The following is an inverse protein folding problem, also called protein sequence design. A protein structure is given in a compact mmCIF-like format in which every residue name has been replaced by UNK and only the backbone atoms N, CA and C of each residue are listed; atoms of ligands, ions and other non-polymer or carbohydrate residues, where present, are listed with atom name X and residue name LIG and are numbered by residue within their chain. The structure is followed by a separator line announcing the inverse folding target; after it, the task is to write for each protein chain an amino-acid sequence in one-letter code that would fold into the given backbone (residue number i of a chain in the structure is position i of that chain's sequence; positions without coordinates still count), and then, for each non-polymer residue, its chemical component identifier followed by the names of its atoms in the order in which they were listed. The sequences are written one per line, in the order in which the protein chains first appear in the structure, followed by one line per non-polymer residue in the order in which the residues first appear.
data_IF_712989096885
#
_entry.id   IF_712989096885
#
_cell.length_a   1.000
_cell.length_b   1.000
_cell.length_c   1.000
_cell.angle_alpha   90.00
_cell.angle_beta   90.00
_cell.angle_gamma   90.00
#
_symmetry.space_group_name_H-M   'P 1'
#
loop_
_entity.id
_entity.type
_entity.pdbx_description
1 polymer ?
#
# COMPACT_ATOMS: atom_id res chain seq x y z
N UNK A 1 12.71 -18.88 9.86
CA UNK A 1 12.08 -17.75 10.30
C UNK A 1 13.21 -16.67 10.46
N UNK A 2 13.13 -15.47 10.14
CA UNK A 2 13.84 -13.94 10.75
C UNK A 2 13.47 -13.78 12.06
N UNK A 3 14.87 -14.30 12.65
CA UNK A 3 14.98 -14.34 14.73
C UNK A 3 14.65 -12.97 15.26
N UNK A 4 15.08 -11.44 14.48
CA UNK A 4 15.49 -10.54 14.55
C UNK A 4 15.08 -9.32 14.04
N UNK A 5 14.24 -8.34 14.14
CA UNK A 5 14.21 -7.26 13.43
C UNK A 5 14.26 -5.81 14.28
N UNK A 6 14.44 -4.69 13.66
CA UNK A 6 14.50 -3.61 14.23
C UNK A 6 13.30 -2.95 14.01
N UNK A 7 12.86 -1.89 14.88
CA UNK A 7 11.92 -1.01 14.92
C UNK A 7 12.26 0.57 15.55
N UNK A 8 11.63 1.16 14.82
CA UNK A 8 11.76 2.67 15.51
C UNK A 8 10.46 3.02 15.49
N UNK A 9 10.08 3.80 16.78
CA UNK A 9 8.65 4.71 16.84
C UNK A 9 8.86 5.57 16.15
N UNK A 10 7.74 6.32 15.45
CA UNK A 10 8.13 7.30 14.49
C UNK A 10 8.39 8.72 15.00
N UNK A 11 8.59 9.53 16.39
CA UNK A 11 9.09 10.21 16.58
C UNK A 11 10.66 10.02 17.21
N UNK A 12 11.52 9.04 16.72
CA UNK A 12 12.50 8.49 18.07
C UNK A 12 13.62 7.96 16.71
N UNK A 13 15.03 8.58 16.89
CA UNK A 13 16.05 7.47 16.26
C UNK A 13 16.42 6.52 16.97
N UNK A 14 15.76 6.38 17.97
CA UNK A 14 16.41 4.95 18.84
C UNK A 14 15.76 3.82 18.50
N UNK A 15 16.76 2.83 18.20
CA UNK A 15 16.34 1.15 17.64
C UNK A 15 15.77 0.28 18.56
N UNK A 16 14.95 0.13 18.58
CA UNK A 16 14.46 -1.35 19.37
C UNK A 16 14.28 -2.60 19.02
N UNK A 17 15.03 -3.33 19.00
CA UNK A 17 15.81 -4.55 18.76
C UNK A 17 14.09 -5.56 19.27
N UNK A 18 14.04 -6.49 18.54
CA UNK A 18 12.76 -7.25 18.75
C UNK A 18 12.90 -8.64 18.37
N UNK A 19 12.91 -9.77 19.68
CA UNK A 19 13.39 -11.10 19.26
C UNK A 19 13.24 -11.80 20.66
N UNK A 20 12.72 -13.07 20.27
CA UNK A 20 12.13 -13.88 21.33
C UNK A 20 12.60 -13.74 22.98
N UNK A 21 13.87 -12.82 23.35
CA UNK A 21 14.41 -12.52 24.72
C UNK A 21 13.94 -10.87 25.28
N UNK A 22 12.89 -10.43 24.30
CA UNK A 22 13.28 -8.77 24.25
C UNK A 22 11.12 -8.57 24.08
N UNK A 23 10.77 -9.45 23.04
CA UNK A 23 8.95 -8.89 23.26
C UNK A 23 8.56 -10.21 22.06
N UNK A 24 8.26 -11.38 22.45
CA UNK A 24 8.27 -12.34 21.69
C UNK A 24 6.89 -12.11 20.67
N UNK A 25 5.86 -11.28 21.46
CA UNK A 25 4.19 -11.04 20.90
C UNK A 25 4.84 -9.99 19.48
N UNK A 26 5.54 -8.51 19.77
CA UNK A 26 5.85 -8.06 18.89
C UNK A 26 7.02 -8.58 17.44
N UNK A 27 7.78 -10.02 18.49
CA UNK A 27 8.31 -10.58 17.28
C UNK A 27 7.13 -11.31 15.89
N UNK A 28 6.56 -12.44 16.79
CA UNK A 28 5.54 -12.27 16.40
C UNK A 28 4.67 -11.85 14.86
N UNK A 29 3.97 -10.69 15.52
CA UNK A 29 3.93 -9.92 14.64
C UNK A 29 4.96 -9.17 13.33
N UNK A 30 6.01 -8.96 13.87
CA UNK A 30 6.80 -8.85 12.90
C UNK A 30 7.12 -10.02 11.40
N UNK A 31 7.29 -11.12 12.15
CA UNK A 31 7.64 -12.13 11.48
C UNK A 31 6.19 -12.43 10.39
N UNK A 32 5.07 -12.29 11.26
CA UNK A 32 3.35 -12.17 10.31
C UNK A 32 3.67 -11.58 8.69
N UNK A 33 4.29 -10.11 9.07
CA UNK A 33 4.15 -9.12 8.44
C UNK A 33 5.21 -9.45 7.20
N UNK A 34 5.74 -10.08 7.85
CA UNK A 34 7.51 -10.44 7.39
C UNK A 34 7.05 -11.36 5.94
N UNK A 35 6.38 -12.76 6.49
CA UNK A 35 6.16 -13.68 5.57
C UNK A 35 4.53 -13.38 5.16
N UNK A 36 3.83 -12.45 5.17
CA UNK A 36 2.74 -12.22 4.80
C UNK A 36 1.47 -13.35 5.39
N UNK A 37 1.46 -14.07 6.69
CA UNK A 37 0.84 -14.67 7.25
C UNK A 37 0.18 -14.73 7.15
N UNK A 38 -0.71 -13.52 7.59
CA UNK A 38 -2.04 -12.54 8.09
C UNK A 38 -2.81 -12.37 6.62
N UNK A 39 -2.10 -11.92 5.27
CA UNK A 39 -2.31 -11.84 3.91
C UNK A 39 -3.56 -12.50 3.48
N UNK A 40 -4.68 -12.61 3.63
CA UNK A 40 -5.65 -12.73 2.89
C UNK A 40 -5.59 -12.53 1.52
N UNK A 41 -5.17 -13.02 0.41
CA UNK A 41 -5.05 -12.65 -1.40
C UNK A 41 -5.75 -12.61 -1.67
N UNK A 42 -6.58 -11.37 -2.68
CA UNK A 42 -7.31 -11.72 -3.10
C UNK A 42 -7.75 -12.25 -4.23
N UNK A 43 -7.01 -12.39 -5.09
CA UNK A 43 -7.03 -12.81 -6.76
C UNK A 43 -6.78 -14.44 -6.15
N UNK A 44 -6.36 -15.54 -5.35
CA UNK A 44 -6.46 -16.82 -4.93
C UNK A 44 -7.57 -17.01 -4.38
N UNK A 45 -8.83 -16.58 -4.66
CA UNK A 45 -9.85 -16.87 -4.44
C UNK A 45 -10.76 -17.90 -5.18
N UNK A 46 -10.30 -18.16 -6.15
CA UNK A 46 -10.90 -19.32 -7.10
C UNK A 46 -11.14 -20.83 -7.03
N UNK A 47 -11.70 -21.36 -6.49
CA UNK A 47 -11.93 -23.23 -6.44
C UNK A 47 -11.13 -23.65 -5.05
N UNK A 48 -11.75 -25.06 -5.23
CA UNK A 48 -12.30 -25.86 -4.03
C UNK A 48 -12.02 -26.72 -3.65
N UNK A 49 -11.19 -27.54 -4.33
CA UNK A 49 -10.69 -29.04 -4.84
C UNK A 49 -9.53 -29.29 -4.28
N UNK A 50 -8.75 -28.43 -4.18
CA UNK A 50 -7.12 -28.32 -3.80
C UNK A 50 -6.58 -28.29 -2.14
N UNK A 51 -7.67 -28.05 -1.66
CA UNK A 51 -7.70 -27.84 0.09
C UNK A 51 -7.55 -29.09 0.75
N UNK A 52 -7.66 -29.96 0.39
CA UNK A 52 -7.62 -31.27 0.78
C UNK A 52 -7.58 -31.80 2.48
N UNK A 53 -7.39 -30.30 3.41
CA UNK A 53 -6.96 -30.38 4.37
C UNK A 53 -8.21 -29.51 5.39
N UNK A 54 -9.33 -29.53 5.05
CA UNK A 54 -10.69 -28.80 4.96
C UNK A 54 -11.35 -29.17 6.72
N UNK A 55 -10.73 -29.96 6.95
CA UNK A 55 -11.18 -30.30 8.43
C UNK A 55 -11.38 -29.40 9.77
N UNK A 56 -9.93 -28.19 9.50
CA UNK A 56 -9.94 -27.44 11.08
C UNK A 56 -10.45 -26.06 10.63
N UNK A 57 -10.07 -25.31 8.88
CA UNK A 57 -10.93 -24.59 8.69
C UNK A 57 -11.57 -23.90 8.30
N UNK A 58 -13.03 -24.79 8.16
CA UNK A 58 -14.39 -24.99 8.09
C UNK A 58 -15.18 -23.81 8.93
N UNK A 59 -14.55 -23.73 10.59
CA UNK A 59 -15.51 -23.01 11.53
C UNK A 59 -15.36 -21.58 11.40
N UNK A 60 -15.15 -20.66 10.42
CA UNK A 60 -15.35 -19.28 10.14
C UNK A 60 -15.17 -18.83 8.68
N UNK A 61 -16.05 -19.36 8.10
CA UNK A 61 -17.23 -18.75 6.94
C UNK A 61 -17.38 -17.44 6.59
N UNK A 62 -16.52 -16.52 7.67
CA UNK A 62 -17.19 -15.19 8.20
C UNK A 62 -16.56 -14.36 6.28
N UNK A 63 -16.68 -14.38 5.64
CA UNK A 63 -16.48 -13.42 4.66
C UNK A 63 -15.58 -12.01 4.46
N UNK A 64 -14.63 -12.13 3.78
CA UNK A 64 -13.64 -10.65 4.12
C UNK A 64 -14.75 -9.43 3.24
N UNK A 65 -14.99 -8.65 4.15
CA UNK A 65 -15.94 -7.80 4.08
C UNK A 65 -15.23 -6.19 3.44
N UNK A 66 -13.93 -5.60 3.38
CA UNK A 66 -12.59 -5.72 3.12
C UNK A 66 -11.49 -5.63 2.48
N UNK A 67 -11.24 -4.72 1.19
CA UNK A 67 -10.64 -4.79 0.47
C UNK A 67 -9.28 -3.72 0.46
N UNK A 68 -8.19 -4.02 0.80
CA UNK A 68 -7.16 -3.22 0.93
C UNK A 68 -6.36 -3.39 -0.59
N UNK A 69 -6.62 -2.43 -1.48
CA UNK A 69 -5.85 -1.90 -2.55
C UNK A 69 -4.34 -1.50 -2.29
N UNK A 70 -3.41 -2.05 -2.27
CA UNK A 70 -1.98 -1.80 -1.31
C UNK A 70 -1.07 -1.80 -2.90
N UNK A 71 -1.08 0.07 -3.19
CA UNK A 71 -0.39 0.39 -3.79
C UNK A 71 1.07 -0.06 -3.09
N UNK A 72 2.16 -0.05 -4.72
CA UNK A 72 3.27 -0.04 -4.25
C UNK A 72 3.88 1.24 -4.02
N UNK A 73 4.64 1.30 -3.07
CA UNK A 73 5.33 2.43 -2.40
C UNK A 73 4.68 3.75 -1.67
N UNK A 74 3.59 3.56 -1.86
CA UNK A 74 2.77 4.92 -0.82
C UNK A 74 2.35 4.36 0.68
N UNK A 75 3.41 3.79 1.06
CA UNK A 75 3.50 3.35 2.74
C UNK A 75 3.47 2.58 3.15
N UNK A 76 2.85 1.25 2.85
CA UNK A 76 1.77 -0.18 3.19
C UNK A 76 2.62 -1.34 4.06
N UNK A 77 3.85 -1.00 4.09
CA UNK A 77 4.47 -2.01 5.20
C UNK A 77 4.35 -1.46 6.45
N UNK A 78 4.69 -0.79 7.18
CA UNK A 78 4.16 0.39 7.78
C UNK A 78 2.64 0.34 8.54
N UNK A 79 2.18 0.58 7.22
CA UNK A 79 1.00 0.72 7.62
C UNK A 79 0.06 -0.34 7.72
N UNK A 80 0.45 -2.10 7.23
CA UNK A 80 0.31 -3.11 7.11
C UNK A 80 0.44 -3.53 8.74
N UNK A 81 1.86 -3.26 9.26
CA UNK A 81 2.25 -3.52 10.55
C UNK A 81 1.48 -3.25 11.51
N UNK A 82 1.24 -1.91 11.45
CA UNK A 82 0.99 -0.82 12.69
C UNK A 82 -1.08 -1.22 12.53
N UNK A 83 -1.62 -1.59 11.58
CA UNK A 83 -2.99 -1.52 11.49
C UNK A 83 -3.55 -2.69 10.88
N UNK A 84 -2.98 -3.34 10.04
CA UNK A 84 -3.91 -4.52 9.75
C UNK A 84 -3.66 -5.68 10.86
N UNK A 85 -2.22 -5.74 10.68
CA UNK A 85 -1.86 -6.90 11.65
C UNK A 85 -1.60 -6.08 13.60
N UNK A 86 -2.10 -5.42 13.61
CA UNK A 86 -2.54 -4.58 15.12
C UNK A 86 -3.49 -5.64 15.88
N UNK A 87 -2.79 -6.42 17.46
CA UNK A 87 -3.46 -7.10 17.85
C UNK A 87 -5.09 -6.59 18.48
N UNK A 88 -5.48 -5.20 18.16
CA UNK A 88 -6.42 -5.28 18.25
C UNK A 88 -7.56 -5.28 16.79
N UNK A 89 -7.02 -5.72 15.67
CA UNK A 89 -7.43 -5.58 13.87
C UNK A 89 -8.67 -6.73 14.47
N UNK A 90 -9.94 -6.46 14.60
CA UNK A 90 -10.73 -7.36 14.31
C UNK A 90 -11.30 -7.63 12.92
N UNK A 91 -11.25 -6.89 12.34
CA UNK A 91 -11.66 -7.05 10.40
C UNK A 91 -10.65 -7.91 10.11
N UNK A 92 -11.76 -9.54 9.04
CA UNK A 92 -11.28 -9.63 8.12
C UNK A 92 -10.48 -8.86 6.76
N UNK A 93 -9.43 -8.69 6.45
CA UNK A 93 -9.21 -7.54 4.80
C UNK A 93 -8.39 -8.44 3.62
N UNK A 94 -8.99 -8.54 2.88
CA UNK A 94 -8.64 -8.81 1.37
C UNK A 94 -7.35 -7.88 1.55
N UNK A 95 -5.80 -8.72 0.65
CA UNK A 95 -4.93 -7.32 0.23
C UNK A 95 -4.66 -8.05 -1.37
N UNK A 96 -5.70 -6.56 -2.04
CA UNK A 96 -4.67 -6.97 -3.87
C UNK A 96 -2.90 -6.06 -3.27
N UNK A 97 -2.40 -6.88 -3.74
CA UNK A 97 -0.86 -6.05 -3.73
C UNK A 97 -0.18 -7.43 -5.33
N UNK A 98 -0.36 -6.37 -6.32
CA UNK A 98 0.29 -7.22 -7.51
C UNK A 98 0.88 -6.49 -8.44
N UNK A 99 2.32 -6.86 -8.33
CA UNK A 99 3.41 -6.30 -8.73
C UNK A 99 3.76 -6.68 -10.11
N UNK A 100 4.09 -6.92 -11.17
CA UNK A 100 4.67 -7.88 -12.40
C UNK A 100 5.69 -6.83 -13.23
N UNK A 101 6.40 -8.11 -13.03
CA UNK A 101 7.70 -7.58 -14.26
C UNK A 101 8.40 -8.51 -15.55
N UNK A 102 8.13 -8.66 -16.78
CA UNK A 102 7.47 -7.37 -17.17
C UNK A 102 6.00 -6.83 -16.87
N UNK A 103 5.51 -5.32 -16.74
CA UNK A 103 4.63 -5.12 -16.66
C UNK A 103 3.31 -5.75 -17.86
N UNK A 104 2.23 -5.93 -16.90
CA UNK A 104 0.71 -6.58 -17.98
C UNK A 104 0.44 -5.12 -17.78
N UNK A 105 -0.20 -5.19 -19.06
CA UNK A 105 -1.43 -3.60 -19.43
C UNK A 105 -2.50 -4.30 -19.65
N UNK A 106 -2.57 -5.41 -18.68
CA UNK A 106 -4.29 -5.80 -18.94
C UNK A 106 -4.87 -5.11 -17.43
N UNK A 107 -5.67 -4.72 -17.11
CA UNK A 107 -6.38 -3.98 -15.89
C UNK A 107 -6.85 -5.91 -15.38
N UNK A 108 -6.40 -5.99 -13.80
CA UNK A 108 -6.53 -7.26 -13.68
C UNK A 108 -7.54 -7.21 -12.48
N UNK A 109 -8.07 -5.86 -11.91
CA UNK A 109 -8.83 -5.53 -10.93
C UNK A 109 -9.92 -4.56 -11.48
N UNK A 110 -11.33 -4.63 -11.55
CA UNK A 110 -12.11 -3.96 -11.88
C UNK A 110 -12.86 -3.57 -10.57
N UNK A 111 -12.30 -2.52 -9.69
CA UNK A 111 -12.74 -1.69 -8.49
C UNK A 111 -14.14 -1.11 -8.43
N UNK A 112 -14.79 -1.24 -10.19
CA UNK A 112 -15.72 -0.56 -10.26
C UNK A 112 -17.30 -1.77 -10.01
N UNK A 113 -16.58 -2.76 -9.67
CA UNK A 113 -17.59 -4.14 -9.74
C UNK A 113 -17.54 -4.68 -8.35
N UNK A 114 -16.89 -4.20 -7.79
CA UNK A 114 -16.17 -5.05 -6.52
C UNK A 114 -16.96 -4.67 -5.43
N UNK A 115 -17.50 -5.58 -4.97
CA UNK A 115 -18.63 -5.82 -3.80
C UNK A 115 -18.52 -5.34 -2.35
N UNK A 116 -17.12 -5.48 -2.11
CA UNK A 116 -16.22 -5.34 -0.93
C UNK A 116 -16.41 -3.56 -0.85
N UNK A 117 -16.25 -3.27 0.46
CA UNK A 117 -15.62 -1.97 0.73
C UNK A 117 -14.20 -1.89 0.56
N UNK A 118 -13.89 -0.66 0.05
CA UNK A 118 -11.95 -0.74 -0.41
C UNK A 118 -11.67 0.24 0.49
N UNK A 119 -10.70 -0.01 0.46
CA UNK A 119 -9.30 1.38 1.01
C UNK A 119 -8.29 1.26 0.40
N UNK A 120 -7.63 2.18 0.38
CA UNK A 120 -6.02 2.28 -0.20
C UNK A 120 -5.28 3.82 0.47
N UNK A 121 -4.27 3.83 0.30
CA UNK A 121 -3.07 4.73 0.21
C UNK A 121 -2.49 5.40 -0.40
N UNK A 122 -2.88 6.76 -0.63
CA UNK A 122 -1.85 7.69 -1.52
C UNK A 122 -1.05 8.39 -0.54
N UNK A 123 -0.11 8.24 -1.81
CA UNK A 123 1.26 9.49 -1.00
C UNK A 123 1.49 10.84 -1.98
N UNK A 124 2.09 11.81 -1.96
CA UNK A 124 2.50 12.83 -2.55
C UNK A 124 3.12 12.16 -3.79
N UNK A 125 2.18 12.37 -4.73
CA UNK A 125 3.04 11.71 -6.17
C UNK A 125 4.48 11.59 -6.34
N UNK A 126 4.88 12.97 -6.33
CA UNK A 126 6.53 13.27 -6.31
C UNK A 126 7.60 12.17 -5.50
N UNK A 127 6.68 12.15 -4.59
CA UNK A 127 7.52 10.94 -3.54
C UNK A 127 7.65 9.38 -3.62
N UNK A 128 6.09 9.00 -4.42
CA UNK A 128 6.07 8.02 -4.71
C UNK A 128 6.38 7.18 -6.16
N UNK A 129 7.14 8.74 -7.17
CA UNK A 129 7.57 8.42 -8.31
C UNK A 129 9.13 8.02 -8.14
N UNK A 130 9.75 8.72 -7.25
CA UNK A 130 11.15 8.64 -6.49
C UNK A 130 11.51 7.66 -6.03
N UNK A 131 10.25 7.20 -4.71
CA UNK A 131 10.47 5.84 -4.17
C UNK A 131 10.24 4.51 -4.70
N UNK A 132 9.22 4.86 -6.13
CA UNK A 132 9.26 3.70 -6.95
C UNK A 132 10.81 3.31 -7.99
N UNK A 133 11.17 4.22 -8.40
CA UNK A 133 12.18 4.36 -8.95
C UNK A 133 13.43 3.37 -8.28
N UNK A 134 13.87 4.36 -6.88
CA UNK A 134 14.83 3.62 -6.14
C UNK A 134 14.70 2.06 -5.77
N UNK A 135 13.47 1.60 -5.64
CA UNK A 135 13.35 0.44 -5.51
C UNK A 135 13.04 -0.70 -6.32
N UNK A 136 12.60 -0.01 -7.93
CA UNK A 136 12.77 -0.76 -9.09
C UNK A 136 13.48 -0.68 -9.81
N UNK A 137 14.98 -0.09 -9.71
CA UNK A 137 15.82 0.59 -10.99
C UNK A 137 16.84 -1.13 -10.88
N UNK A 138 17.39 -1.58 -9.74
CA UNK A 138 17.63 -2.60 -9.89
C UNK A 138 17.63 -4.02 -10.92
N UNK A 139 16.03 -4.04 -11.39
CA UNK A 139 15.64 -4.67 -12.19
C UNK A 139 15.56 -3.68 -13.40
N UNK A 140 14.95 -2.72 -13.30
CA UNK A 140 14.57 -1.63 -14.72
C UNK A 140 15.86 -1.38 -15.65
N UNK A 141 16.95 -0.97 -14.71
CA UNK A 141 18.32 -0.43 -15.30
C UNK A 141 18.00 0.46 -16.12
N UNK A 142 17.73 2.21 -15.78
CA UNK A 142 17.15 2.95 -16.22
C UNK A 142 17.82 3.84 -15.62
N UNK A 143 17.75 4.91 -16.06
CA UNK A 143 18.00 6.42 -15.45
C UNK A 143 16.83 7.20 -14.83
N UNK A 144 16.88 7.92 -13.68
CA UNK A 144 15.59 8.49 -12.78
C UNK A 144 14.93 9.10 -14.02
N UNK A 145 15.45 10.36 -15.00
CA UNK A 145 14.85 11.26 -15.76
C UNK A 145 14.03 9.89 -16.94
N UNK A 146 14.40 8.73 -17.51
CA UNK A 146 13.66 7.96 -18.01
C UNK A 146 12.67 7.06 -17.51
N UNK A 147 13.03 6.99 -16.34
CA UNK A 147 12.12 6.35 -15.46
C UNK A 147 10.52 6.97 -15.23
N UNK A 148 11.09 8.25 -15.05
CA UNK A 148 9.67 9.37 -14.18
C UNK A 148 8.74 9.78 -15.91
N UNK A 149 10.15 9.63 -16.70
CA UNK A 149 9.29 10.28 -18.33
C UNK A 149 7.86 8.77 -18.81
N UNK A 150 8.88 7.69 -18.65
CA UNK A 150 8.06 6.65 -19.28
C UNK A 150 7.24 6.00 -17.69
N UNK A 151 7.18 6.35 -16.86
CA UNK A 151 6.28 6.06 -15.61
C UNK A 151 5.89 6.68 -14.95
N UNK A 152 4.31 7.24 -15.29
CA UNK A 152 3.73 8.45 -14.70
C UNK A 152 2.41 8.07 -14.88
N UNK A 153 1.74 8.86 -13.32
CA UNK A 153 0.32 8.08 -12.89
C UNK A 153 0.18 7.13 -12.22
N UNK A 154 1.07 6.48 -11.62
CA UNK A 154 1.27 5.09 -11.26
C UNK A 154 0.25 4.61 -10.42
N UNK A 155 -0.44 5.96 -9.00
CA UNK A 155 -1.54 5.48 -8.12
C UNK A 155 -2.55 5.44 -8.75
N UNK A 156 -3.07 6.39 -10.15
CA UNK A 156 -4.52 6.25 -10.49
C UNK A 156 -4.16 5.03 -10.83
N UNK A 157 -3.18 4.83 -12.07
CA UNK A 157 -3.18 3.72 -12.62
C UNK A 157 -3.45 2.21 -11.97
N UNK A 158 -3.20 1.88 -11.14
CA UNK A 158 -3.37 1.19 -9.98
C UNK A 158 -4.40 0.60 -9.31
N UNK A 159 -5.37 1.87 -8.81
CA UNK A 159 -6.43 2.12 -8.65
C UNK A 159 -7.66 1.58 -10.16
N UNK A 160 -7.07 1.62 -11.35
CA UNK A 160 -7.79 1.14 -12.35
C UNK A 160 -7.41 -0.26 -12.74
N UNK A 161 -6.68 -1.19 -11.78
CA UNK A 161 -6.08 -2.32 -12.01
C UNK A 161 -4.93 -2.71 -12.84
N UNK A 162 -4.70 -1.57 -13.10
CA UNK A 162 -3.06 -1.81 -13.98
C UNK A 162 -2.05 -2.11 -12.96
N UNK A 163 -0.99 -2.57 -13.40
CA UNK A 163 -0.03 -2.49 -13.17
C UNK A 163 0.87 -0.98 -12.67
N UNK A 164 1.20 -0.31 -11.39
CA UNK A 164 2.01 0.33 -11.29
C UNK A 164 3.04 1.23 -12.85
N UNK A 165 3.33 -0.07 -13.66
CA UNK A 165 4.31 0.59 -14.54
C UNK A 165 3.55 0.35 -15.95
N UNK A 166 2.65 0.46 -16.27
CA UNK A 166 1.84 -0.03 -17.14
C UNK A 166 2.27 1.21 -17.93
N UNK A 167 2.13 1.02 -19.76
CA UNK A 167 2.01 2.10 -20.15
C UNK A 167 0.46 2.64 -20.48
N UNK A 168 -0.46 2.19 -19.81
CA UNK A 168 -1.93 2.78 -20.18
C UNK A 168 -1.60 3.98 -19.95
N UNK A 169 -2.34 4.91 -20.66
CA UNK A 169 -2.56 6.33 -20.68
C UNK A 169 -3.99 6.71 -19.77
N UNK A 170 -3.61 7.16 -18.76
CA UNK A 170 -4.92 7.93 -17.93
C UNK A 170 -5.76 8.83 -18.33
N UNK A 171 -6.79 9.37 -18.48
CA UNK A 171 -7.85 10.42 -19.06
C UNK A 171 -8.78 10.56 -17.76
N UNK A 172 -9.15 11.95 -17.81
CA UNK A 172 -10.17 12.23 -16.87
C UNK A 172 -11.47 11.55 -17.13
N UNK A 173 -12.01 10.87 -17.69
CA UNK A 173 -13.18 9.71 -17.49
C UNK A 173 -12.53 8.87 -15.94
N UNK A 174 -11.37 8.28 -16.36
CA UNK A 174 -10.72 7.21 -15.44
C UNK A 174 -10.49 8.14 -13.77
N UNK A 175 -10.31 9.68 -13.89
CA UNK A 175 -10.43 9.96 -12.73
C UNK A 175 -11.94 10.25 -11.97
N UNK A 176 -12.73 10.56 -13.17
CA UNK A 176 -13.73 11.35 -12.62
C UNK A 176 -14.75 9.72 -11.57
N UNK A 177 -14.29 8.49 -12.53
CA UNK A 177 -14.83 7.16 -11.98
C UNK A 177 -14.56 7.11 -10.40
N UNK A 178 -12.81 7.50 -10.73
CA UNK A 178 -12.48 6.41 -8.93
C UNK A 178 -13.02 7.73 -8.05
N UNK A 179 -13.14 8.93 -8.22
CA UNK A 179 -13.62 10.33 -7.53
C UNK A 179 -15.32 10.10 -7.16
N UNK A 180 -16.26 9.29 -7.96
CA UNK A 180 -17.33 8.71 -7.86
C UNK A 180 -17.21 7.43 -6.85
N UNK A 181 -16.36 6.44 -6.43
CA UNK A 181 -16.77 5.41 -5.61
C UNK A 181 -16.06 6.37 -4.27
N UNK A 182 -14.79 7.33 -4.66
CA UNK A 182 -14.83 7.95 -2.82
C UNK A 182 -15.84 8.91 -2.56
N UNK A 183 -16.33 9.72 -3.10
CA UNK A 183 -17.89 10.90 -3.35
C UNK A 183 -19.11 9.02 -2.05
N UNK A 184 -19.17 8.43 -3.06
CA UNK A 184 -19.81 7.19 -2.72
C UNK A 184 -19.56 6.33 -1.03
N UNK A 185 -18.08 6.60 -1.25
CA UNK A 185 -17.15 6.08 0.12
C UNK A 185 -17.44 4.90 0.05
N UNK A 186 -17.84 4.40 -1.32
CA UNK A 186 -17.15 2.72 -1.19
C UNK A 186 -15.60 2.67 -1.51
N UNK A 187 -14.96 3.32 -1.75
CA UNK A 187 -13.33 3.81 -2.21
C UNK A 187 -12.82 4.56 -0.75
N UNK A 188 -12.47 4.24 -0.04
CA UNK A 188 -11.90 5.03 1.10
C UNK A 188 -10.56 5.29 0.96
N UNK A 189 -10.10 6.65 1.03
CA UNK A 189 -8.74 6.96 0.81
C UNK A 189 -7.88 7.66 1.97
N UNK A 190 -7.04 6.75 2.37
CA UNK A 190 -5.88 7.91 3.16
C UNK A 190 -4.62 8.17 2.92
N UNK A 191 -4.43 9.36 3.51
CA UNK A 191 -2.96 10.24 3.36
C UNK A 191 -2.09 9.93 4.75
N UNK A 192 -1.26 9.20 4.72
CA UNK A 192 -0.06 9.49 5.40
C UNK A 192 -0.03 9.95 5.94
N UNK A 193 0.13 10.55 7.60
CA UNK A 193 0.11 11.91 8.25
C UNK A 193 -0.60 13.09 8.17
N UNK A 194 -2.03 12.66 7.70
CA UNK A 194 -3.17 13.51 7.86
C UNK A 194 -4.08 13.53 7.99
N UNK A 195 -5.16 13.95 8.49
CA UNK A 195 -6.51 13.61 9.24
C UNK A 195 -7.39 12.50 8.59
N UNK A 196 -6.79 12.14 7.01
CA UNK A 196 -7.77 11.33 6.05
C UNK A 196 -7.69 9.89 6.47
N UNK A 197 -6.47 9.85 7.28
CA UNK A 197 -6.30 8.44 8.03
C UNK A 197 -7.27 7.88 8.82
N UNK A 198 -7.78 8.58 9.47
CA UNK A 198 -9.07 8.51 10.34
C UNK A 198 -9.94 7.89 9.76
N UNK A 199 -10.43 8.10 8.82
CA UNK A 199 -11.71 7.84 7.50
C UNK A 199 -11.48 5.92 7.69
N UNK A 200 -10.24 5.38 7.37
CA UNK A 200 -9.58 4.46 7.56
C UNK A 200 -9.55 3.57 8.75
N UNK A 201 -9.19 4.40 9.96
CA UNK A 201 -8.99 3.91 11.50
C UNK A 201 -10.65 3.68 11.80
N UNK A 202 -11.74 4.36 11.19
CA UNK A 202 -13.17 4.69 11.44
C UNK A 202 -13.81 3.08 10.76
N UNK A 203 -13.27 3.35 9.34
CA UNK A 203 -13.62 1.86 8.43
C UNK A 203 -13.72 0.75 9.29
N UNK A 204 -12.52 0.54 9.91
CA UNK A 204 -11.43 -0.44 10.50
C UNK A 204 -12.00 -0.68 12.17
N UNK A 205 -12.67 0.22 12.68
CA UNK A 205 -13.42 0.23 13.85
C UNK A 205 -11.83 0.21 14.47
N UNK A 206 -11.02 0.98 14.75
CA UNK A 206 -10.04 0.56 15.21
C UNK A 206 -8.95 1.96 15.69
N UNK A 207 -9.72 2.21 16.86
CA UNK A 207 -9.43 3.32 17.77
C UNK A 207 -7.84 3.85 17.73
N UNK A 208 -7.71 4.94 17.81
CA UNK A 208 -6.57 5.77 17.19
C UNK A 208 -5.45 5.58 18.22
N UNK A 209 -5.80 5.66 19.76
CA UNK A 209 -5.06 5.30 20.62
C UNK A 209 -4.43 3.73 20.53
N UNK A 210 -5.13 3.09 20.03
CA UNK A 210 -4.56 1.20 19.68
C UNK A 210 -3.69 1.07 18.53
N UNK A 211 -3.50 2.61 17.55
CA UNK A 211 -2.99 2.40 16.16
C UNK A 211 -1.99 2.63 16.76
N UNK A 212 -0.78 1.58 16.49
CA UNK A 212 0.45 1.52 16.39
C UNK A 212 1.51 2.54 15.36
N UNK A 213 2.84 3.05 16.23
CA UNK A 213 3.42 4.06 15.37
C UNK A 213 4.69 3.81 14.90
N UNK A 214 5.11 2.30 14.81
CA UNK A 214 6.10 1.44 14.32
C UNK A 214 6.44 1.90 12.68
N UNK A 215 8.21 1.71 12.68
CA UNK A 215 8.55 2.09 11.46
C UNK A 215 9.57 0.73 11.54
N UNK A 216 8.96 -0.31 10.98
CA UNK A 216 9.59 -1.63 10.56
C UNK A 216 10.71 -1.70 9.64
N UNK A 217 11.97 -1.84 10.06
CA UNK A 217 13.34 -1.81 8.96
C UNK A 217 13.03 -0.74 8.17
N UNK A 218 13.25 0.66 9.33
CA UNK A 218 14.41 1.65 8.53
C UNK A 218 15.26 1.12 7.83
N UNK A 219 15.34 1.19 6.55
CA UNK A 219 16.52 0.99 5.86
C UNK A 219 17.77 2.07 6.07
N UNK A 220 18.57 2.12 7.14
CA UNK A 220 19.61 1.99 6.85
C UNK A 220 20.77 1.71 5.51
N UNK A 221 20.99 2.57 5.25
CA UNK A 221 21.91 2.97 3.97
C UNK A 221 21.19 3.14 2.71
N UNK A 222 19.63 3.29 2.65
CA UNK A 222 19.39 3.83 1.41
C UNK A 222 19.85 4.85 0.87
N UNK A 223 21.09 4.81 0.08
CA UNK A 223 22.05 6.13 -0.43
C UNK A 223 21.12 7.16 -1.28
N UNK A 224 19.82 7.17 -1.04
CA UNK A 224 19.34 8.39 -1.67
C UNK A 224 18.88 9.31 -0.82
N UNK A 225 18.84 10.42 -0.41
CA UNK A 225 18.56 11.71 0.56
C UNK A 225 17.58 12.22 -0.90
N UNK A 226 16.29 12.65 -0.19
CA UNK A 226 15.59 13.35 -1.34
C UNK A 226 15.68 13.99 -1.08
N UNK A 227 16.80 15.10 -0.86
CA UNK A 227 17.58 15.93 -0.83
C UNK A 227 18.20 16.46 -2.13
N UNK A 228 19.07 15.09 -2.48
CA UNK A 228 19.70 15.00 -3.55
C UNK A 228 19.11 14.96 -4.99
N UNK A 229 18.09 14.98 -5.21
CA UNK A 229 17.35 15.06 -5.74
C UNK A 229 16.43 16.24 -6.75
N UNK A 230 17.71 16.73 -7.59
CA UNK A 230 17.19 18.35 -7.91
C UNK A 230 15.43 18.87 -7.91
N UNK A 231 15.82 19.97 -7.61
CA UNK A 231 14.23 20.87 -7.20
C UNK A 231 13.89 20.64 -8.66
N UNK A 232 14.51 21.10 -10.10
CA UNK A 232 13.76 21.63 -11.11
C UNK A 232 13.44 19.63 -11.52
N UNK A 233 14.03 18.60 -11.62
CA UNK A 233 13.95 17.26 -11.48
C UNK A 233 12.07 17.15 -10.52
N UNK A 234 11.81 17.18 -9.44
CA UNK A 234 10.27 17.15 -8.44
C UNK A 234 9.68 18.17 -9.26
N UNK A 235 10.10 19.41 -10.07
CA UNK A 235 8.87 20.16 -9.96
C UNK A 235 8.19 19.18 -11.49
N UNK A 236 9.23 18.70 -12.66
CA UNK A 236 8.80 18.02 -13.73
C UNK A 236 7.92 16.93 -13.24
N UNK A 237 8.39 15.99 -12.54
CA UNK A 237 7.94 14.83 -11.84
C UNK A 237 6.34 15.43 -11.74
N UNK A 238 6.22 16.45 -10.56
CA UNK A 238 4.89 17.07 -10.43
C UNK A 238 3.87 17.74 -11.57
N UNK A 239 4.95 17.81 -12.18
CA UNK A 239 4.40 18.34 -14.03
C UNK A 239 3.47 17.01 -14.33
N UNK A 240 4.36 16.18 -14.59
CA UNK A 240 3.67 14.84 -15.14
C UNK A 240 3.13 14.14 -14.72
N UNK A 241 3.06 13.81 -13.70
CA UNK A 241 1.96 13.08 -12.96
C UNK A 241 0.99 13.75 -12.70
N UNK A 242 0.23 14.18 -13.35
CA UNK A 242 -1.56 14.67 -13.61
C UNK A 242 -2.60 14.67 -13.18
N UNK A 243 -2.54 13.46 -12.97
CA UNK A 243 -3.73 12.57 -12.60
C UNK A 243 -3.46 11.91 -11.11
N UNK A 244 -1.86 11.15 -10.93
CA UNK A 244 -1.94 10.98 -9.36
C UNK A 244 -1.96 12.60 -8.49
N UNK A 245 -1.81 13.69 -9.08
CA UNK A 245 -1.92 15.36 -8.27
C UNK A 245 -3.01 15.76 -7.86
N UNK A 246 -3.81 15.42 -9.29
CA UNK A 246 -5.22 15.85 -9.15
C UNK A 246 -6.12 14.27 -7.90
N UNK A 247 -5.77 13.89 -7.88
CA UNK A 247 -6.28 12.62 -7.09
C UNK A 247 -6.12 13.05 -5.68
N UNK A 248 -4.70 13.14 -5.47
CA UNK A 248 -3.97 13.58 -4.20
C UNK A 248 -4.79 14.92 -3.40
N UNK A 249 -4.98 15.78 -4.62
CA UNK A 249 -5.34 17.11 -3.73
C UNK A 249 -6.92 17.18 -3.60
N UNK A 250 -7.25 16.28 -4.72
CA UNK A 250 -8.77 16.11 -4.41
C UNK A 250 -9.31 15.36 -2.99
N UNK A 251 -8.30 14.32 -3.04
CA UNK A 251 -8.69 13.35 -1.52
C UNK A 251 -7.80 14.46 0.11
N UNK A 252 -6.85 15.02 -0.49
CA UNK A 252 -6.71 16.03 0.69
C UNK A 252 -7.64 16.99 1.44
N UNK A 253 -8.20 17.68 0.07
CA UNK A 253 -9.33 18.20 0.23
C UNK A 253 -10.64 18.05 0.58
N UNK A 254 -11.35 16.78 0.40
CA UNK A 254 -12.76 16.28 0.68
C UNK A 254 -12.77 16.36 1.99
#
# INVERSE_FOLDING_TARGET
MKKDFILYKENSNKPIIVNEKSNTELLQRCQDNWYHKLDIKYLDSKKWYEKLSLKSLLKRKDEVDYLFIHIPKTGGISFKFNVIYNQHMNKKIAIYHKFKFPPNNVSELDIFKEDKKMFTLLRNPTNTTISAYYHFNHFLKMSLVDFCNKYTNMQTKFLLGYDICSSYEVNNVDLNRIKKLIDEKKLIVGIHKTKKMNDIYNLLELDLDKVDKYILNKKIGVNYKYRDIPMELKKHIKKINIYDNMLYDYVLNS
#
